data_IF_444341804794
#
_entry.id   IF_444341804794
#
_cell.length_a   1.000
_cell.length_b   1.000
_cell.length_c   1.000
_cell.angle_alpha   90.00
_cell.angle_beta   90.00
_cell.angle_gamma   90.00
#
_symmetry.space_group_name_H-M   'P 1'
#
loop_
_entity.id
_entity.type
_entity.pdbx_description
1 polymer ?
#
# COMPACT_ATOMS: atom_id res chain seq x y z
N UNK A 1 -31.58 7.51 -34.54
CA UNK A 1 -29.92 7.63 -34.54
C UNK A 1 -29.93 6.54 -33.12
N UNK A 2 -29.31 5.34 -33.10
CA UNK A 2 -29.05 4.38 -32.71
C UNK A 2 -27.15 5.21 -31.73
N UNK A 3 -27.00 5.23 -30.93
CA UNK A 3 -25.85 5.57 -30.09
C UNK A 3 -25.71 4.22 -29.93
N UNK A 4 -24.32 4.04 -30.74
CA UNK A 4 -23.66 2.63 -30.39
C UNK A 4 -22.41 2.65 -29.07
N UNK A 5 -23.33 1.83 -28.59
CA UNK A 5 -22.97 1.24 -27.33
C UNK A 5 -21.82 1.05 -27.23
N UNK A 6 -20.84 2.28 -26.76
CA UNK A 6 -19.20 1.79 -26.70
C UNK A 6 -19.25 0.86 -25.05
N UNK A 7 -19.08 0.12 -25.04
CA UNK A 7 -18.25 -0.94 -24.25
C UNK A 7 -17.77 -0.57 -23.12
N UNK A 8 -17.73 0.72 -22.33
CA UNK A 8 -16.64 1.31 -21.50
C UNK A 8 -16.47 -0.80 -20.45
N UNK A 9 -15.30 -0.67 -21.00
CA UNK A 9 -14.91 -1.93 -20.36
C UNK A 9 -14.77 -2.00 -18.40
N UNK A 10 -15.73 -2.55 -18.30
CA UNK A 10 -15.73 -2.37 -16.74
C UNK A 10 -15.49 -3.06 -15.73
N UNK A 11 -14.02 -2.81 -16.02
CA UNK A 11 -12.65 -3.72 -15.80
C UNK A 11 -11.92 -2.43 -14.78
N UNK A 12 -12.04 -2.90 -13.22
CA UNK A 12 -11.26 -1.70 -12.16
C UNK A 12 -9.79 -2.44 -11.76
N UNK A 13 -9.40 -1.83 -11.41
CA UNK A 13 -7.78 -1.68 -11.25
C UNK A 13 -7.28 -3.06 -9.91
N UNK A 14 -8.51 -2.98 -9.02
CA UNK A 14 -8.45 -4.07 -8.25
C UNK A 14 -9.03 -5.44 -8.35
N UNK A 15 -8.95 -6.91 -7.69
CA UNK A 15 -9.24 -7.81 -7.61
C UNK A 15 -10.80 -7.87 -6.99
N UNK A 16 -10.64 -7.14 -6.08
CA UNK A 16 -12.20 -6.95 -5.45
C UNK A 16 -12.50 -5.75 -5.54
N UNK A 17 -14.09 -5.60 -5.47
CA UNK A 17 -14.75 -4.53 -5.54
C UNK A 17 -13.91 -3.00 -4.90
N UNK A 18 -13.52 -1.83 -5.36
CA UNK A 18 -12.68 -0.72 -4.47
C UNK A 18 -13.51 -0.36 -3.34
N UNK A 19 -14.78 -0.56 -3.42
CA UNK A 19 -16.09 -0.56 -1.90
C UNK A 19 -15.15 -1.37 -0.76
N UNK A 20 -15.09 -2.27 -1.05
CA UNK A 20 -14.65 -3.62 0.02
C UNK A 20 -13.08 -3.51 0.32
N UNK A 21 -12.15 -2.79 -0.65
CA UNK A 21 -11.19 -2.66 -0.48
C UNK A 21 -10.85 -1.34 1.09
N UNK A 22 -11.94 -0.50 0.36
CA UNK A 22 -11.95 0.70 1.38
C UNK A 22 -12.67 0.32 2.73
N UNK A 23 -13.53 -0.47 2.69
CA UNK A 23 -14.28 -0.89 4.08
C UNK A 23 -13.34 -1.70 5.07
N UNK A 24 -12.60 -2.66 4.23
CA UNK A 24 -11.15 -3.76 4.70
C UNK A 24 -10.34 -2.88 5.58
N UNK A 25 -9.50 -1.89 4.72
CA UNK A 25 -8.44 -1.03 4.86
C UNK A 25 -8.82 0.11 5.85
N UNK A 26 -9.92 0.24 6.19
CA UNK A 26 -10.71 1.75 6.21
C UNK A 26 -11.08 1.21 7.97
N UNK A 27 -11.41 -0.38 7.97
CA UNK A 27 -11.72 -0.91 9.34
C UNK A 27 -10.75 -1.07 10.33
N UNK A 28 -9.09 -1.56 9.68
CA UNK A 28 -8.01 -2.07 10.13
C UNK A 28 -7.07 -0.30 10.26
N UNK A 29 -7.39 0.79 9.27
CA UNK A 29 -6.84 2.25 10.15
C UNK A 29 -7.23 2.73 11.14
N UNK A 30 -8.90 2.32 11.03
CA UNK A 30 -9.74 3.17 12.53
C UNK A 30 -9.36 2.12 13.44
N UNK A 31 -9.34 0.62 13.40
CA UNK A 31 -8.77 0.14 15.04
C UNK A 31 -7.59 0.56 14.92
N UNK A 32 -6.16 0.29 14.00
CA UNK A 32 -4.91 0.19 14.66
C UNK A 32 -4.80 2.36 15.30
N UNK A 33 -5.46 2.83 14.48
CA UNK A 33 -5.45 4.26 15.04
C UNK A 33 -6.01 4.57 16.56
N UNK A 34 -7.22 3.79 16.88
CA UNK A 34 -7.70 3.17 17.51
C UNK A 34 -6.97 2.93 18.81
N UNK A 35 -5.74 2.16 18.61
CA UNK A 35 -5.22 1.22 19.36
C UNK A 35 -3.90 1.85 19.68
N UNK A 36 -3.17 3.11 18.78
CA UNK A 36 -2.31 3.81 18.87
C UNK A 36 -2.56 5.16 20.00
N UNK A 37 -3.60 5.60 19.82
CA UNK A 37 -4.44 6.67 20.39
C UNK A 37 -4.52 5.50 21.77
N UNK A 38 -5.14 4.74 22.33
CA UNK A 38 -5.23 4.06 23.41
C UNK A 38 -3.88 4.14 24.30
N UNK A 39 -3.22 3.60 23.87
CA UNK A 39 -1.65 3.25 23.69
C UNK A 39 -1.00 4.79 24.34
N UNK A 40 -0.84 5.77 23.34
CA UNK A 40 -0.39 6.70 24.12
C UNK A 40 -1.47 7.58 25.10
N UNK A 41 -2.66 7.33 25.66
CA UNK A 41 -2.96 8.06 26.69
C UNK A 41 -2.98 7.06 27.65
N UNK A 42 -2.49 6.03 27.65
CA UNK A 42 -1.66 5.16 28.99
C UNK A 42 -0.85 5.43 29.11
N UNK A 43 0.01 5.72 28.08
CA UNK A 43 1.60 6.40 27.95
C UNK A 43 1.29 7.70 28.64
N UNK A 44 -0.11 8.41 29.21
CA UNK A 44 0.39 9.63 29.18
C UNK A 44 1.04 10.44 28.39
N UNK A 45 0.99 10.55 27.21
CA UNK A 45 1.33 11.12 25.94
C UNK A 45 0.27 12.19 25.48
N UNK A 46 -0.73 11.85 25.52
CA UNK A 46 -2.37 12.79 25.00
C UNK A 46 -3.27 12.68 26.35
N UNK A 47 -3.64 13.74 26.44
CA UNK A 47 -4.69 14.09 27.55
C UNK A 47 -6.35 13.33 27.03
N UNK A 48 -6.98 13.69 28.28
CA UNK A 48 -8.45 12.80 28.23
C UNK A 48 -9.26 13.65 27.31
N UNK A 49 -9.29 14.49 26.90
CA UNK A 49 -9.87 15.65 26.15
C UNK A 49 -9.63 15.30 24.42
N UNK A 50 -8.46 15.11 24.22
CA UNK A 50 -7.38 14.51 23.13
C UNK A 50 -7.64 13.19 22.61
N UNK A 51 -8.08 12.61 23.94
CA UNK A 51 -8.63 10.94 23.51
C UNK A 51 -9.92 10.87 22.80
N UNK A 52 -10.98 11.56 23.85
CA UNK A 52 -12.04 12.06 23.38
C UNK A 52 -13.17 12.46 21.89
N UNK A 53 -11.90 13.45 21.75
CA UNK A 53 -11.63 14.09 20.38
C UNK A 53 -11.67 13.22 19.36
N UNK A 54 -10.08 12.64 19.92
CA UNK A 54 -10.25 11.80 18.57
C UNK A 54 -11.16 10.27 18.57
N UNK A 55 -11.63 9.70 19.15
CA UNK A 55 -12.35 8.58 19.11
C UNK A 55 -13.92 9.26 18.39
N UNK A 56 -14.44 10.33 19.22
CA UNK A 56 -15.33 11.33 17.98
C UNK A 56 -14.76 11.07 16.25
N UNK A 57 -13.98 11.83 16.33
CA UNK A 57 -13.42 11.29 14.97
C UNK A 57 -13.50 10.35 14.01
N UNK A 58 -12.66 9.29 15.38
CA UNK A 58 -13.11 7.69 14.92
C UNK A 58 -14.82 7.33 14.75
N UNK A 59 -15.34 7.46 15.22
CA UNK A 59 -16.72 7.36 14.63
C UNK A 59 -17.22 7.98 13.51
N UNK A 60 -16.50 9.34 13.09
CA UNK A 60 -17.06 10.03 12.22
C UNK A 60 -16.55 9.14 10.96
N UNK A 61 -15.17 8.47 11.34
CA UNK A 61 -14.30 7.90 9.82
C UNK A 61 -14.91 6.90 9.78
N UNK A 62 -15.81 6.05 10.70
CA UNK A 62 -16.40 4.63 10.57
C UNK A 62 -17.68 5.02 9.66
N UNK A 63 -18.47 6.04 10.31
CA UNK A 63 -19.90 6.14 9.12
C UNK A 63 -19.18 6.59 7.96
N UNK A 64 -18.39 7.46 7.62
CA UNK A 64 -17.79 8.10 5.94
C UNK A 64 -18.26 6.62 5.38
N UNK A 65 -17.03 5.72 5.96
CA UNK A 65 -16.52 4.33 5.59
C UNK A 65 -17.50 3.65 5.63
N UNK A 66 -18.41 3.19 6.04
CA UNK A 66 -19.86 3.04 6.40
C UNK A 66 -20.67 3.43 4.93
N UNK A 67 -20.94 4.48 4.88
CA UNK A 67 -21.47 5.05 3.28
C UNK A 67 -20.88 5.20 2.19
N UNK A 68 -19.14 4.75 1.83
CA UNK A 68 -18.51 4.90 1.08
C UNK A 68 -19.06 3.22 0.61
N UNK A 69 -18.88 2.40 1.94
CA UNK A 69 -19.20 0.93 1.19
C UNK A 69 -20.54 0.65 0.72
N UNK A 70 -21.55 1.87 0.89
CA UNK A 70 -22.93 2.14 0.49
C UNK A 70 -23.03 2.72 -0.74
N UNK A 71 -21.98 3.06 -0.89
CA UNK A 71 -21.99 3.87 -2.52
C UNK A 71 -22.21 5.25 -2.52
N UNK A 72 -22.51 6.69 -1.25
CA UNK A 72 -22.66 7.27 -1.31
C UNK A 72 -21.06 8.06 -1.61
N UNK A 73 -20.99 9.25 -2.53
CA UNK A 73 -20.03 9.93 -2.64
C UNK A 73 -19.13 10.62 -1.65
N UNK A 74 -20.39 11.53 -0.93
CA UNK A 74 -19.36 12.07 0.72
C UNK A 74 -19.05 11.46 1.33
N UNK A 75 -19.99 9.89 1.68
CA UNK A 75 -18.62 8.79 2.40
C UNK A 75 -17.45 8.45 1.68
N UNK A 76 -17.15 8.57 0.41
CA UNK A 76 -15.87 8.10 -0.49
C UNK A 76 -15.24 9.20 0.51
N UNK A 77 -15.76 10.31 -0.05
CA UNK A 77 -14.87 11.55 -0.10
C UNK A 77 -14.12 11.77 1.72
N UNK A 78 -14.85 11.43 2.26
CA UNK A 78 -15.02 11.87 3.73
C UNK A 78 -13.94 10.38 4.41
N UNK A 79 -13.94 9.65 4.12
CA UNK A 79 -13.20 8.42 4.41
C UNK A 79 -11.74 8.66 4.00
N UNK A 80 -11.65 8.81 2.79
CA UNK A 80 -10.02 9.11 2.03
C UNK A 80 -9.40 10.54 2.91
N UNK A 81 -10.42 11.54 2.81
CA UNK A 81 -9.79 12.62 3.58
C UNK A 81 -9.15 12.42 4.68
N UNK A 82 -10.25 11.96 5.89
CA UNK A 82 -9.31 11.52 6.80
C UNK A 82 -8.50 11.21 7.12
N UNK A 83 -8.28 9.64 5.61
CA UNK A 83 -6.74 8.75 6.25
C UNK A 83 -6.30 9.45 5.47
N UNK A 84 -5.71 10.31 4.47
CA UNK A 84 -5.38 11.43 3.95
C UNK A 84 -4.63 12.30 5.63
N UNK A 85 -5.14 12.86 6.31
CA UNK A 85 -4.61 13.49 7.06
C UNK A 85 -4.48 12.47 8.16
N UNK A 86 -5.03 11.65 8.66
CA UNK A 86 -3.70 10.68 9.40
C UNK A 86 -2.58 10.56 8.82
N UNK A 87 -2.51 9.78 7.62
CA UNK A 87 -1.40 10.00 6.89
C UNK A 87 -0.20 11.08 7.06
N UNK A 88 -0.59 12.12 7.13
CA UNK A 88 -0.06 13.53 7.32
C UNK A 88 0.28 13.56 8.42
N UNK A 89 -0.58 13.31 9.56
CA UNK A 89 -0.17 13.54 10.82
C UNK A 89 0.82 12.33 11.48
N UNK A 90 0.96 11.08 10.88
CA UNK A 90 2.07 10.08 11.11
C UNK A 90 2.89 10.19 10.52
N UNK A 91 2.97 10.79 9.08
CA UNK A 91 4.54 11.52 8.12
C UNK A 91 4.93 12.42 9.24
N UNK A 92 4.54 13.52 9.77
CA UNK A 92 4.84 14.80 10.50
C UNK A 92 5.19 14.21 11.87
N UNK A 93 4.29 13.34 13.07
CA UNK A 93 5.06 12.80 13.46
C UNK A 93 6.52 12.20 13.55
N UNK A 94 6.99 11.09 12.86
CA UNK A 94 8.04 10.04 12.52
C UNK A 94 9.21 11.13 12.71
N UNK A 95 9.19 12.36 12.13
CA UNK A 95 10.34 13.18 12.02
C UNK A 95 11.06 13.49 13.09
N UNK A 96 9.89 13.61 14.81
CA UNK A 96 10.06 14.34 16.10
C UNK A 96 9.99 13.60 16.77
N UNK A 97 11.46 13.27 17.50
CA UNK A 97 11.68 12.57 18.54
C UNK A 97 10.78 12.64 19.75
N UNK A 98 10.13 11.57 20.08
CA UNK A 98 9.44 11.28 20.99
C UNK A 98 8.82 9.99 21.69
N UNK A 99 7.54 10.06 22.81
CA UNK A 99 7.39 9.20 23.06
C UNK A 99 6.67 8.25 22.16
N UNK A 100 6.14 8.71 20.83
CA UNK A 100 5.39 7.90 20.03
C UNK A 100 6.45 7.15 19.04
N UNK A 101 7.32 7.39 18.90
CA UNK A 101 8.65 7.27 18.22
C UNK A 101 8.41 5.63 17.65
N UNK A 102 8.54 4.86 17.10
CA UNK A 102 8.46 3.34 16.81
C UNK A 102 9.84 2.81 17.70
N UNK A 103 11.02 3.44 17.52
CA UNK A 103 11.97 2.66 18.84
C UNK A 103 11.23 2.73 20.19
N UNK A 104 10.41 3.97 20.60
CA UNK A 104 10.18 3.75 21.94
C UNK A 104 8.99 2.20 22.19
N UNK A 105 8.17 2.36 20.99
CA UNK A 105 7.24 1.38 21.41
C UNK A 105 7.78 0.11 21.24
N UNK A 106 8.81 -0.31 20.33
CA UNK A 106 9.96 -1.50 20.63
C UNK A 106 11.21 -2.08 21.78
N UNK A 107 11.07 -0.76 22.43
CA UNK A 107 11.73 -0.98 23.51
C UNK A 107 10.80 -1.45 24.73
N UNK A 108 9.38 -1.00 24.93
CA UNK A 108 8.64 -0.67 26.00
C UNK A 108 7.67 -2.11 25.51
N UNK A 109 6.92 -2.17 24.67
CA UNK A 109 5.59 -3.44 24.22
C UNK A 109 6.63 -4.18 22.86
N UNK A 110 7.30 -3.69 22.55
CA UNK A 110 7.93 -5.20 21.85
C UNK A 110 7.83 -4.93 20.08
N UNK A 111 8.52 -6.05 19.31
CA UNK A 111 8.18 -5.89 17.78
C UNK A 111 6.80 -5.70 17.50
N UNK A 112 5.81 -6.80 17.96
CA UNK A 112 4.25 -6.49 17.48
C UNK A 112 3.62 -5.51 17.50
N UNK A 113 3.94 -4.92 18.48
CA UNK A 113 2.93 -3.63 18.60
C UNK A 113 3.65 -2.47 17.78
N UNK A 114 4.90 -2.36 17.82
CA UNK A 114 5.69 -1.44 16.41
C UNK A 114 5.01 -2.05 15.36
N UNK A 115 5.16 -3.08 14.86
CA UNK A 115 4.73 -3.57 13.61
C UNK A 115 3.27 -3.44 13.13
N UNK A 116 2.34 -3.22 14.22
CA UNK A 116 1.08 -2.86 14.43
C UNK A 116 0.95 -1.27 14.24
N UNK A 117 1.84 -1.07 14.61
CA UNK A 117 1.94 0.98 14.82
C UNK A 117 2.01 1.34 13.40
N UNK A 118 3.36 0.63 12.43
CA UNK A 118 3.60 0.67 11.00
C UNK A 118 2.86 0.39 9.95
N UNK A 119 1.90 -0.42 10.50
CA UNK A 119 1.02 -1.11 9.51
C UNK A 119 0.02 -0.09 9.42
N UNK A 120 -0.10 1.21 9.51
CA UNK A 120 -1.53 1.94 9.83
C UNK A 120 -1.03 3.07 8.46
N UNK A 121 0.32 3.14 8.20
CA UNK A 121 0.53 4.00 6.88
C UNK A 121 -0.02 3.50 5.78
N UNK A 122 0.65 2.03 5.49
CA UNK A 122 -0.10 1.23 4.44
C UNK A 122 -1.70 1.47 4.60
N UNK A 123 -2.17 0.77 5.47
CA UNK A 123 -3.51 0.87 5.79
C UNK A 123 -4.36 2.57 4.88
N UNK A 124 -3.92 3.68 5.71
CA UNK A 124 -4.05 5.00 5.14
C UNK A 124 -4.02 5.05 3.72
N UNK A 125 -3.13 4.58 3.07
CA UNK A 125 -2.43 4.75 1.80
C UNK A 125 -3.90 4.04 0.80
N UNK A 126 -3.94 2.13 1.08
CA UNK A 126 -4.99 1.50 0.61
C UNK A 126 -6.40 2.52 0.66
N UNK A 127 -6.97 2.97 1.60
CA UNK A 127 -7.99 3.90 1.92
C UNK A 127 -7.63 5.06 1.02
N UNK A 128 -7.05 6.02 0.82
CA UNK A 128 -6.83 7.18 -0.21
C UNK A 128 -7.30 6.50 -1.78
N UNK A 129 -6.11 5.30 -1.92
CA UNK A 129 -6.15 4.94 -3.21
C UNK A 129 -7.75 4.42 -3.27
N UNK A 130 -8.46 3.70 -2.78
CA UNK A 130 -9.52 3.17 -2.86
C UNK A 130 -10.58 3.65 -3.09
N UNK A 131 -10.83 5.22 -2.40
CA UNK A 131 -10.99 6.48 -2.51
C UNK A 131 -11.47 6.71 -3.78
N UNK A 132 -10.25 7.17 -4.22
CA UNK A 132 -10.07 7.55 -5.45
C UNK A 132 -10.19 6.89 -6.99
N UNK A 133 -10.45 5.33 -6.64
CA UNK A 133 -11.15 4.71 -7.74
C UNK A 133 -12.32 4.39 -7.32
N UNK A 134 -12.85 4.50 -6.26
CA UNK A 134 -14.64 4.33 -5.80
C UNK A 134 -15.11 5.62 -6.54
N UNK A 135 -14.23 6.16 -6.51
CA UNK A 135 -15.13 7.59 -7.17
C UNK A 135 -15.75 7.69 -8.05
N UNK A 136 -14.67 7.05 -9.68
CA UNK A 136 -14.53 6.97 -10.85
C UNK A 136 -15.30 5.79 -11.40
N UNK A 137 -15.11 4.62 -10.30
CA UNK A 137 -15.65 3.34 -10.73
C UNK A 137 -15.54 2.30 -9.37
N UNK A 138 -16.73 2.73 -9.02
CA UNK A 138 -16.46 2.05 -7.64
C UNK A 138 -17.16 0.28 -7.75
N UNK A 139 -17.84 -0.23 -8.34
CA UNK A 139 -18.01 -1.27 -8.85
C UNK A 139 -17.15 -2.57 -9.45
N UNK A 140 -16.46 -2.05 -9.92
CA UNK A 140 -15.65 -2.29 -10.88
C UNK A 140 -13.93 -3.40 -10.57
N UNK A 141 -13.97 -4.59 -11.05
CA UNK A 141 -13.37 -5.75 -10.97
C UNK A 141 -12.51 -5.84 -11.77
N UNK A 142 -11.31 -6.44 -11.72
CA UNK A 142 -10.33 -7.12 -13.29
C UNK A 142 -10.27 -8.90 -12.54
N UNK A 143 -10.95 -9.93 -12.74
CA UNK A 143 -11.22 -11.15 -12.72
C UNK A 143 -9.70 -11.84 -13.30
N UNK A 144 -8.75 -11.41 -13.82
CA UNK A 144 -7.63 -12.01 -15.04
C UNK A 144 -6.51 -12.29 -13.67
N UNK A 145 -6.92 -13.63 -13.66
CA UNK A 145 -5.70 -14.88 -13.27
C UNK A 145 -4.07 -14.01 -12.96
N UNK A 146 -3.47 -13.49 -14.35
CA UNK A 146 -2.37 -12.83 -14.34
C UNK A 146 -1.66 -12.14 -13.22
N UNK A 147 -3.15 -11.16 -13.14
CA UNK A 147 -3.14 -10.05 -12.05
C UNK A 147 -3.21 -10.41 -10.64
N UNK A 148 -3.59 -11.76 -10.47
CA UNK A 148 -3.74 -12.47 -8.93
C UNK A 148 -2.34 -12.79 -8.41
N UNK A 149 -1.35 -13.38 -9.04
CA UNK A 149 -0.22 -13.39 -8.45
C UNK A 149 1.11 -12.38 -8.56
N UNK A 150 0.62 -10.62 -9.02
CA UNK A 150 1.26 -9.85 -8.63
C UNK A 150 0.47 -9.17 -7.57
N UNK A 151 -0.57 -8.95 -7.25
CA UNK A 151 -1.46 -8.80 -5.81
C UNK A 151 -0.98 -9.38 -4.75
N UNK A 152 -1.02 -11.03 -4.76
CA UNK A 152 -0.47 -11.60 -3.85
C UNK A 152 0.77 -11.68 -3.09
N UNK A 153 2.06 -11.18 -4.59
CA UNK A 153 3.25 -11.06 -3.81
C UNK A 153 3.34 -9.66 -3.77
N UNK A 154 2.41 -8.47 -4.26
CA UNK A 154 2.25 -7.31 -3.33
C UNK A 154 2.49 -7.00 -2.30
N UNK A 155 1.08 -7.80 -1.72
CA UNK A 155 0.71 -8.44 -0.64
C UNK A 155 1.82 -8.69 0.86
N UNK A 156 2.21 -10.19 0.20
CA UNK A 156 3.40 -10.51 1.17
C UNK A 156 4.55 -9.81 0.90
N UNK A 157 4.94 -9.24 -0.36
CA UNK A 157 5.89 -8.24 -0.02
C UNK A 157 5.89 -6.96 0.95
N UNK A 158 4.66 -6.19 1.11
CA UNK A 158 4.26 -5.32 2.15
C UNK A 158 4.36 -5.86 3.13
N UNK A 159 4.17 -7.31 3.85
CA UNK A 159 4.30 -7.70 5.02
C UNK A 159 5.52 -7.80 5.21
N UNK A 160 6.18 -8.46 4.41
CA UNK A 160 7.70 -8.55 4.49
C UNK A 160 8.45 -7.47 5.02
N UNK A 161 8.23 -6.55 4.03
CA UNK A 161 8.94 -4.89 4.12
C UNK A 161 8.48 -4.43 5.68
N UNK A 162 7.06 -4.48 5.85
CA UNK A 162 6.96 -3.97 7.41
C UNK A 162 7.88 -4.97 8.43
N UNK A 163 7.36 -6.31 8.41
CA UNK A 163 8.15 -6.84 9.25
C UNK A 163 9.64 -6.69 9.63
N UNK A 164 10.63 -6.42 8.06
CA UNK A 164 11.57 -6.43 8.06
C UNK A 164 12.45 -5.22 8.73
N UNK A 165 11.51 -4.25 8.83
CA UNK A 165 11.96 -2.76 9.08
C UNK A 165 11.57 -2.63 10.44
N UNK A 166 10.75 -3.31 11.05
CA UNK A 166 10.49 -3.23 12.72
C UNK A 166 11.44 -4.06 13.04
N UNK A 167 12.21 -5.17 12.40
CA UNK A 167 13.21 -5.79 13.10
C UNK A 167 14.96 -4.91 13.03
N UNK A 168 14.24 -3.95 11.96
CA UNK A 168 15.14 -3.24 11.58
C UNK A 168 15.76 -2.17 12.71
N UNK A 169 14.49 -1.76 13.35
CA UNK A 169 14.24 -0.57 13.93
C UNK A 169 14.61 -1.34 15.84
N UNK A 170 13.91 -2.93 15.96
CA UNK A 170 15.20 -3.47 17.29
C UNK A 170 16.06 -3.61 16.87
N UNK A 171 16.80 -3.77 16.03
CA UNK A 171 18.73 -4.10 16.04
C UNK A 171 19.09 -2.54 15.91
N UNK A 172 17.91 -1.26 15.49
CA UNK A 172 19.46 -0.02 15.19
C UNK A 172 19.69 -0.15 14.06
N UNK A 173 19.65 -1.04 13.21
CA UNK A 173 20.26 -1.59 11.94
C UNK A 173 19.47 -0.87 10.49
N UNK A 174 20.10 0.84 10.06
CA UNK A 174 19.77 1.19 9.23
C UNK A 174 20.74 1.83 8.19
N UNK A 175 22.22 1.39 8.20
CA UNK A 175 23.69 2.15 8.16
C UNK A 175 23.24 3.17 8.88
N UNK A 176 23.58 4.66 8.34
CA UNK A 176 24.21 5.49 8.72
C UNK A 176 22.31 6.79 9.01
N UNK A 177 21.62 6.13 8.75
CA UNK A 177 20.42 6.48 8.81
C UNK A 177 19.19 6.36 9.93
N UNK A 178 18.90 7.44 10.33
CA UNK A 178 17.66 7.30 11.45
C UNK A 178 16.94 5.75 11.30
N UNK A 179 16.75 5.30 12.61
CA UNK A 179 16.38 3.65 12.36
C UNK A 179 14.70 4.44 12.16
N UNK A 180 13.77 5.46 12.86
CA UNK A 180 12.77 6.11 12.49
C UNK A 180 11.97 6.32 11.02
N UNK A 181 13.62 6.80 10.54
CA UNK A 181 13.54 7.52 8.87
C UNK A 181 13.35 6.16 8.01
N UNK A 182 13.75 5.17 8.23
CA UNK A 182 14.34 3.87 7.99
C UNK A 182 13.11 3.05 7.84
N UNK A 183 12.60 2.90 8.95
CA UNK A 183 11.11 2.39 9.22
C UNK A 183 9.81 3.01 8.43
N UNK A 184 9.65 4.13 8.08
CA UNK A 184 8.89 4.93 7.73
C UNK A 184 9.20 4.96 6.12
N UNK A 185 9.99 5.11 5.98
CA UNK A 185 10.46 5.34 4.30
C UNK A 185 10.31 3.52 3.65
N UNK A 186 10.36 2.10 4.44
CA UNK A 186 9.95 1.34 4.29
C UNK A 186 8.42 0.70 4.11
N UNK A 187 7.65 1.50 5.30
CA UNK A 187 6.14 2.03 5.00
C UNK A 187 5.78 2.55 3.79
N UNK A 188 6.70 3.36 3.35
CA UNK A 188 5.97 4.20 2.26
C UNK A 188 6.17 3.16 0.66
N UNK A 189 7.12 2.39 0.80
CA UNK A 189 7.57 1.71 0.09
C UNK A 189 6.88 0.20 -0.41
N UNK A 190 6.61 -0.38 1.01
CA UNK A 190 5.11 -1.32 1.64
C UNK A 190 3.87 -0.84 0.37
N UNK A 191 3.70 0.37 1.18
CA UNK A 191 2.50 1.22 0.35
C UNK A 191 2.71 1.58 -0.98
N UNK A 192 3.67 1.51 -1.57
CA UNK A 192 3.87 1.54 -3.28
C UNK A 192 4.00 0.57 -3.85
N UNK A 193 4.37 -0.61 -3.45
CA UNK A 193 4.44 -1.71 -4.01
C UNK A 193 3.07 -3.05 -4.46
N UNK A 194 2.06 -2.48 -2.78
CA UNK A 194 0.45 -2.57 -2.88
C UNK A 194 0.13 -2.09 -4.00
N UNK A 195 0.26 -0.67 -3.90
CA UNK A 195 -0.83 0.24 -4.99
C UNK A 195 -0.23 -0.38 -6.43
N UNK A 196 0.86 -0.69 -6.62
CA UNK A 196 1.52 -1.33 -7.75
C UNK A 196 0.66 -2.22 -8.41
N UNK A 197 0.69 -3.48 -7.52
CA UNK A 197 0.03 -4.39 -7.31
C UNK A 197 -1.63 -4.09 -7.36
N UNK A 198 -2.39 -3.42 -6.88
CA UNK A 198 -3.85 -2.75 -7.03
C UNK A 198 -3.82 -2.74 -8.42
N UNK A 199 -2.99 -1.26 -9.07
CA UNK A 199 -2.98 -0.78 -10.11
C UNK A 199 -2.89 -1.31 -11.25
N UNK A 200 -1.99 -2.76 -11.73
CA UNK A 200 -1.56 -3.36 -12.82
C UNK A 200 -2.72 -3.93 -13.67
N UNK A 201 -3.86 -4.29 -12.64
CA UNK A 201 -4.77 -4.30 -13.39
C UNK A 201 -5.60 -3.77 -14.25
N UNK A 202 -5.66 -2.21 -14.31
CA UNK A 202 -6.60 -1.07 -14.82
C UNK A 202 -4.95 -0.33 -15.45
N UNK A 203 -4.45 0.26 -14.60
CA UNK A 203 -3.04 0.80 -15.63
C UNK A 203 -2.19 0.28 -15.17
N UNK A 204 -1.60 -0.97 -15.94
CA UNK A 204 -0.77 -1.40 -16.51
C UNK A 204 0.93 -0.81 -16.34
N UNK A 205 0.95 0.16 -16.99
CA UNK A 205 2.15 1.19 -17.22
C UNK A 205 2.48 1.42 -15.62
N UNK A 206 1.53 2.15 -15.10
CA UNK A 206 1.30 2.61 -13.70
C UNK A 206 1.63 1.72 -12.47
N UNK A 207 1.08 0.69 -13.09
CA UNK A 207 0.82 -0.48 -12.10
C UNK A 207 2.21 -1.06 -12.01
N UNK A 208 2.65 -1.58 -12.84
CA UNK A 208 4.32 -1.98 -13.10
C UNK A 208 5.51 -1.08 -12.70
N UNK A 209 5.19 0.29 -12.89
CA UNK A 209 6.28 1.40 -12.69
C UNK A 209 6.48 1.00 -11.34
N UNK A 210 5.31 1.23 -10.05
CA UNK A 210 4.88 1.63 -8.76
C UNK A 210 5.68 -0.16 -8.38
N UNK A 211 5.59 -1.12 -8.78
CA UNK A 211 6.34 -1.99 -8.29
C UNK A 211 7.86 -2.08 -8.62
N UNK A 212 8.39 -1.03 -9.91
CA UNK A 212 9.42 -1.52 -10.07
C UNK A 212 10.25 -0.39 -8.77
N UNK A 213 9.70 0.94 -8.91
CA UNK A 213 10.00 1.62 -8.03
C UNK A 213 10.02 0.87 -6.38
N UNK A 214 8.94 0.35 -5.97
CA UNK A 214 8.79 -0.58 -4.35
C UNK A 214 10.07 -1.36 -4.92
N UNK A 215 9.96 -2.40 -5.34
CA UNK A 215 10.97 -3.66 -5.28
C UNK A 215 12.49 -3.07 -5.13
N UNK A 216 12.78 -2.27 -6.66
CA UNK A 216 14.29 -1.57 -6.60
C UNK A 216 14.90 -1.41 -5.12
N UNK A 217 13.93 -0.18 -4.29
CA UNK A 217 14.09 0.21 -3.24
C UNK A 217 14.57 -1.04 -1.73
N UNK A 218 13.41 -1.90 -2.12
CA UNK A 218 14.05 -3.24 -1.09
C UNK A 218 14.61 -3.97 -1.37
N UNK A 219 15.54 -4.66 -2.31
CA UNK A 219 16.48 -5.55 -2.83
C UNK A 219 17.67 -4.75 -2.98
N UNK A 220 17.97 -3.27 -3.42
CA UNK A 220 18.72 -2.04 -3.25
C UNK A 220 19.08 -2.14 -1.82
N UNK A 221 18.13 -2.20 -1.28
CA UNK A 221 18.78 -1.92 0.34
C UNK A 221 18.87 -2.62 0.98
N UNK A 222 18.90 -4.02 0.87
CA UNK A 222 19.43 -5.18 1.32
C UNK A 222 20.24 -5.46 0.73
N UNK A 223 20.96 -5.03 -0.69
CA UNK A 223 21.80 -5.51 -0.76
C UNK A 223 23.07 -3.88 0.04
N UNK A 224 22.82 -3.31 -0.20
CA UNK A 224 23.59 -2.04 0.44
C UNK A 224 23.99 -2.21 2.26
N UNK A 225 22.99 -2.63 2.81
CA UNK A 225 23.05 -3.21 4.15
C UNK A 225 23.30 -4.27 4.69
N UNK A 226 23.51 -5.28 4.00
CA UNK A 226 23.60 -6.88 4.26
C UNK A 226 24.25 -7.72 3.40
N UNK A 227 24.92 -6.76 2.28
CA UNK A 227 25.84 -7.78 1.12
C UNK A 227 27.46 -7.28 1.80
N UNK A 228 26.86 -5.25 1.30
CA UNK A 228 28.02 -4.72 1.66
C UNK A 228 29.15 -4.80 2.90
N UNK A 229 30.60 -5.02 2.86
CA UNK A 229 31.53 -4.84 3.97
C UNK A 229 31.14 -3.62 4.83
N UNK A 230 30.82 -4.05 5.59
CA UNK A 230 30.42 -3.24 6.96
C UNK A 230 29.20 -2.61 7.29
N UNK A 231 28.62 -3.69 6.70
CA UNK A 231 26.83 -3.65 7.23
C UNK A 231 26.82 -4.91 8.11
N UNK A 232 25.66 -5.22 8.39
CA UNK A 232 24.87 -5.92 9.23
C UNK A 232 24.11 -6.77 8.42
N UNK A 233 25.43 -8.39 8.55
CA UNK A 233 25.11 -9.28 8.26
C UNK A 233 23.76 -10.11 7.80
N UNK A 234 23.28 -11.08 7.18
CA UNK A 234 22.07 -11.79 7.66
C UNK A 234 22.71 -13.23 8.30
N UNK A 235 23.80 -13.41 8.67
CA UNK A 235 23.98 -14.15 9.89
C UNK A 235 23.63 -13.77 11.27
N UNK A 236 24.06 -11.97 11.38
CA UNK A 236 23.82 -11.35 12.66
C UNK A 236 22.63 -10.96 12.98
N UNK A 237 21.55 -10.78 11.71
CA UNK A 237 19.94 -10.77 12.05
C UNK A 237 19.86 -12.05 12.54
N UNK A 238 20.10 -13.00 12.03
CA UNK A 238 19.61 -14.81 13.25
C UNK A 238 20.22 -14.82 14.04
N UNK A 239 21.38 -14.35 14.36
CA UNK A 239 22.27 -14.27 15.91
C UNK A 239 21.60 -13.64 16.87
N UNK A 240 20.67 -12.40 16.03
CA UNK A 240 20.17 -11.53 17.07
C UNK A 240 18.68 -11.60 17.68
N UNK A 241 17.78 -11.63 16.50
CA UNK A 241 16.87 -11.67 16.45
C UNK A 241 16.19 -13.08 16.19
N UNK A 242 16.72 -13.64 15.58
CA UNK A 242 16.51 -15.28 15.71
C UNK A 242 16.53 -15.50 13.83
N UNK A 243 16.30 -16.78 13.41
CA UNK A 243 16.58 -17.23 12.32
C UNK A 243 15.55 -17.14 11.62
N UNK A 244 14.06 -17.03 12.08
CA UNK A 244 12.62 -16.37 11.25
C UNK A 244 13.30 -15.14 10.47
N UNK A 245 13.64 -13.97 11.72
CA UNK A 245 13.52 -12.85 10.87
C UNK A 245 14.79 -12.73 9.68
N UNK A 246 15.92 -13.48 9.99
CA UNK A 246 16.56 -13.67 8.76
C UNK A 246 16.00 -14.13 7.58
N UNK A 247 15.15 -15.35 7.63
CA UNK A 247 14.13 -15.71 6.62
C UNK A 247 13.41 -14.65 6.03
N UNK A 248 12.74 -14.20 7.04
CA UNK A 248 11.91 -12.50 6.28
C UNK A 248 12.40 -11.55 5.36
N UNK A 249 13.61 -10.76 5.88
CA UNK A 249 14.85 -10.55 4.77
C UNK A 249 14.86 -10.61 4.08
N UNK A 250 15.59 -12.34 3.88
CA UNK A 250 15.76 -13.04 2.59
C UNK A 250 14.77 -12.51 1.71
N UNK A 251 13.40 -13.58 2.22
CA UNK A 251 12.22 -13.67 1.47
C UNK A 251 11.51 -12.50 0.93
N UNK A 252 11.75 -11.38 1.72
CA UNK A 252 11.12 -9.91 0.83
C UNK A 252 12.44 -9.76 0.02
N UNK A 253 13.30 -9.64 0.04
CA UNK A 253 14.71 -9.15 -0.92
C UNK A 253 14.17 -10.36 -2.30
N UNK A 254 14.27 -11.33 -2.29
CA UNK A 254 14.05 -12.71 -3.59
C UNK A 254 12.56 -12.02 -3.85
N UNK A 255 11.47 -12.20 -3.03
CA UNK A 255 10.33 -11.47 -3.84
C UNK A 255 10.43 -9.88 -4.43
N UNK A 256 11.12 -9.51 -3.67
CA UNK A 256 11.30 -7.87 -4.63
C UNK A 256 11.93 -8.08 -5.46
N UNK A 257 13.06 -9.24 -5.84
CA UNK A 257 13.83 -8.95 -7.38
C UNK A 257 12.96 -9.83 -8.16
N UNK A 258 12.27 -11.15 -7.83
CA UNK A 258 11.17 -11.80 -8.80
C UNK A 258 10.30 -10.58 -9.16
N UNK A 259 9.81 -9.75 -8.28
CA UNK A 259 8.52 -8.90 -8.61
C UNK A 259 9.08 -7.69 -9.49
N UNK A 260 10.31 -7.39 -9.35
CA UNK A 260 11.11 -6.14 -10.30
C UNK A 260 11.30 -6.87 -11.70
N UNK A 261 11.64 -8.22 -11.77
CA UNK A 261 12.09 -8.15 -13.07
C UNK A 261 10.54 -8.79 -13.88
N UNK A 262 9.49 -9.00 -12.74
CA UNK A 262 8.46 -9.34 -13.98
C UNK A 262 7.94 -7.81 -14.31
N UNK A 263 7.60 -6.86 -13.57
CA UNK A 263 7.53 -5.65 -13.77
C UNK A 263 7.68 -5.15 -14.70
N UNK A 264 9.33 -4.90 -15.15
CA UNK A 264 10.08 -4.43 -16.20
C UNK A 264 9.74 -4.79 -17.39
N UNK A 265 9.71 -6.51 -17.30
CA UNK A 265 9.18 -7.14 -18.27
C UNK A 265 7.91 -6.69 -18.65
N UNK A 266 6.82 -6.45 -18.16
CA UNK A 266 5.54 -6.45 -18.01
C UNK A 266 5.51 -4.49 -18.86
N UNK A 267 6.37 -3.58 -18.12
CA UNK A 267 6.82 -2.14 -18.82
C UNK A 267 7.05 -2.41 -20.19
N UNK A 268 8.33 -3.03 -20.57
CA UNK A 268 8.77 -3.07 -21.44
C UNK A 268 8.20 -3.84 -22.18
N UNK A 269 7.33 -4.69 -22.43
CA UNK A 269 6.23 -5.10 -23.78
C UNK A 269 5.14 -4.26 -23.69
N UNK A 270 4.75 -3.66 -22.64
CA UNK A 270 3.95 -2.09 -23.01
C UNK A 270 4.66 -1.01 -23.61
N UNK A 271 5.81 -1.12 -23.48
CA UNK A 271 6.55 0.25 -24.33
C UNK A 271 6.78 -0.14 -26.10
N UNK A 272 7.23 -1.77 -25.79
CA UNK A 272 7.26 -2.29 -27.72
C UNK A 272 6.22 -2.12 -28.40
N UNK A 273 4.89 -2.76 -27.65
CA UNK A 273 3.84 -3.24 -28.34
C UNK A 273 3.82 -1.76 -29.26
N UNK A 274 3.53 -1.57 -30.36
CA UNK A 274 3.15 0.12 -31.13
C UNK A 274 1.31 -0.20 -31.01
N UNK A 275 0.88 1.00 -30.18
CA UNK A 275 -0.82 0.89 -30.38
C UNK A 275 -0.94 0.78 -31.61
N UNK A 276 -2.48 -0.51 -31.43
CA UNK A 276 -3.37 -0.52 -32.42
C UNK A 276 -4.01 0.52 -32.82
N UNK A 277 -3.64 1.31 -33.83
CA UNK A 277 -3.96 2.11 -34.79
C UNK A 277 -5.10 2.16 -35.21
N UNK A 278 -5.88 3.04 -34.84
CA UNK A 278 -7.33 3.10 -35.21
C UNK A 278 -7.70 2.03 -36.26
N UNK A 279 -8.27 0.84 -36.31
CA UNK A 279 -8.59 0.18 -37.81
C UNK A 279 -9.75 1.79 -38.21
N UNK A 280 -9.34 2.36 -39.22
CA UNK A 280 -10.83 2.88 -39.88
C UNK A 280 -11.85 1.95 -40.13
N UNK A 281 -12.57 2.50 -39.93
CA UNK A 281 -14.25 1.61 -40.06
C UNK A 281 -14.85 1.73 -41.23
N UNK A 282 -14.10 0.19 -42.03
CA UNK A 282 -14.51 0.32 -43.37
C UNK A 282 -16.39 0.43 -43.33
N UNK A 283 -16.58 1.61 -43.52
CA UNK A 283 -17.94 2.07 -44.43
C UNK A 283 -18.58 0.60 -44.85
N UNK A 284 -20.37 0.28 -43.85
CA UNK A 284 -20.90 -0.82 -44.93
C UNK A 284 -21.78 -0.75 -46.01
N UNK A 285 -21.19 -1.11 -47.17
CA UNK A 285 -21.43 -1.14 -48.81
C UNK A 285 -22.97 -0.61 -48.47
N UNK A 286 -23.55 0.47 -48.99
CA UNK A 286 -24.85 0.65 -49.30
C UNK A 286 -25.49 -0.48 -50.66
N UNK A 287 -26.25 -1.45 -50.06
CA UNK A 287 -27.22 -1.97 -50.95
C UNK A 287 -28.04 -1.46 -51.44
N UNK A 288 -27.62 -1.60 -52.58
CA UNK A 288 -28.80 -1.10 -53.43
C UNK A 288 -29.96 -1.70 -53.75
N UNK A 289 -30.79 -0.47 -53.42
CA UNK A 289 -32.53 -1.14 -53.21
C UNK A 289 -32.89 -0.66 -54.59
N UNK A 290 -33.21 -2.03 -55.15
CA UNK A 290 -34.12 -1.76 -56.65
C UNK A 290 -35.92 -1.70 -55.91
N UNK A 291 -36.34 -1.18 -56.30
CA UNK A 291 -37.52 -0.96 -57.12
C UNK A 291 -38.09 0.82 -57.41
#
# INVERSE_FOLDING_TARGET
MRAGAGVRRAQGPFLLPARVVLLVAGLIAVALGTFTLLHDYHAGQVDRLYTILALLSGLVWLACIGLGFMGYRFGVFGAGAIAFVQFGVLASTHFVSGAGALGTFVKHEGLPVATVAMALVPACALVVMSAAVSWTNPSARNPRQETIALLLASLLGAVFVILQATDGVHRTDFGTANTEDGAFAAAIVASLWLAGGLWIGRVRRTGALLIVVATFIVWYSFVTLHLVKGGTSVREIASTSGVIWALISAAATVLAGASFVVALTLLALALVRPGRSKQPQTAPAAQRASR
#
